data_IF_920542400481
#
_entry.id   IF_920542400481
#
_cell.length_a   1.000
_cell.length_b   1.000
_cell.length_c   1.000
_cell.angle_alpha   90.00
_cell.angle_beta   90.00
_cell.angle_gamma   90.00
#
_symmetry.space_group_name_H-M   'P 1'
#
loop_
_entity.id
_entity.type
_entity.pdbx_description
1 polymer ?
#
# COMPACT_ATOMS: atom_id res chain seq x y z
N UNK A 1 12.42 10.81 6.42
CA UNK A 1 11.51 9.95 6.62
C UNK A 1 11.92 9.24 8.06
N UNK A 2 10.91 9.01 8.77
CA UNK A 2 11.37 7.79 10.02
C UNK A 2 10.20 7.07 9.14
N UNK A 3 10.92 5.86 9.42
CA UNK A 3 9.89 4.55 9.63
C UNK A 3 9.25 4.43 11.04
N UNK A 4 8.21 3.93 10.83
CA UNK A 4 6.79 3.62 12.12
C UNK A 4 7.11 2.29 12.51
N UNK A 5 7.40 1.52 11.65
CA UNK A 5 7.26 -0.13 11.43
C UNK A 5 8.46 -0.71 10.15
N UNK A 6 8.05 -2.42 10.60
CA UNK A 6 8.29 -3.30 9.86
C UNK A 6 7.45 -4.54 9.76
N UNK A 7 7.02 -4.64 8.96
CA UNK A 7 5.78 -6.06 8.64
C UNK A 7 5.86 -6.65 7.76
N UNK A 8 6.43 -7.96 7.49
CA UNK A 8 6.47 -9.24 6.56
C UNK A 8 5.07 -9.82 6.65
N UNK A 9 4.64 -10.54 5.57
CA UNK A 9 3.98 -11.38 5.53
C UNK A 9 4.13 -12.80 4.55
N UNK A 10 4.32 -13.70 4.58
CA UNK A 10 4.41 -14.77 3.92
C UNK A 10 3.67 -16.00 3.91
N UNK A 11 3.60 -16.96 3.27
CA UNK A 11 3.20 -18.46 3.05
C UNK A 11 1.95 -18.45 2.91
N UNK A 12 1.38 -17.77 2.13
CA UNK A 12 0.27 -18.04 1.40
C UNK A 12 -1.01 -17.33 2.36
N UNK A 13 -1.03 -16.27 3.37
CA UNK A 13 -2.24 -16.23 3.89
C UNK A 13 -3.36 -15.53 3.60
N UNK A 14 -4.24 -16.14 4.05
CA UNK A 14 -5.60 -16.04 3.90
C UNK A 14 -5.85 -14.41 4.41
N UNK A 15 -6.31 -13.69 3.45
CA UNK A 15 -7.39 -11.87 3.36
C UNK A 15 -7.43 -11.83 4.99
N UNK A 16 -7.93 -12.42 5.88
CA UNK A 16 -8.57 -12.35 7.11
C UNK A 16 -7.65 -11.63 7.99
N UNK A 17 -5.99 -12.28 7.82
CA UNK A 17 -4.93 -12.47 8.43
C UNK A 17 -3.85 -11.16 7.93
N UNK A 18 -3.83 -11.32 6.07
CA UNK A 18 -3.37 -9.92 5.84
C UNK A 18 -3.99 -8.72 6.38
N UNK A 19 -5.19 -8.35 6.16
CA UNK A 19 -6.33 -7.51 6.86
C UNK A 19 -5.56 -7.20 8.32
N UNK A 20 -5.67 -8.07 9.35
CA UNK A 20 -5.29 -7.65 10.93
C UNK A 20 -4.14 -6.97 10.70
N UNK A 21 -3.08 -7.57 9.81
CA UNK A 21 -1.53 -7.09 10.16
C UNK A 21 -1.83 -5.98 9.73
N UNK A 22 -2.75 -5.23 8.29
CA UNK A 22 -2.45 -3.76 7.84
C UNK A 22 -2.95 -3.20 9.13
N UNK A 23 -4.36 -3.23 9.16
CA UNK A 23 -5.21 -2.69 10.79
C UNK A 23 -4.45 -2.38 11.47
N UNK A 24 -2.96 -3.57 12.48
CA UNK A 24 -2.22 -3.19 13.27
C UNK A 24 -1.41 -1.84 13.15
N UNK A 25 -0.93 -1.61 11.61
CA UNK A 25 -0.02 -0.84 11.30
C UNK A 25 -0.96 0.06 11.26
N UNK A 26 -2.19 0.53 10.64
CA UNK A 26 -3.05 2.14 10.77
C UNK A 26 -3.04 2.36 11.98
N UNK A 27 -3.26 1.21 13.13
CA UNK A 27 -3.81 1.98 14.61
C UNK A 27 -2.45 2.24 15.17
N UNK A 28 -1.00 2.26 14.52
CA UNK A 28 -0.40 3.32 14.61
C UNK A 28 -0.01 4.80 13.88
N UNK A 29 0.25 6.25 14.56
CA UNK A 29 0.53 7.26 13.96
C UNK A 29 1.40 7.20 12.78
N UNK A 30 0.91 7.19 11.79
CA UNK A 30 1.52 7.14 10.51
C UNK A 30 0.98 8.00 9.72
N UNK A 31 2.09 8.84 8.69
CA UNK A 31 1.75 9.64 7.51
C UNK A 31 1.36 9.44 5.95
N UNK A 32 1.72 7.74 6.04
CA UNK A 32 1.70 6.42 4.91
C UNK A 32 2.00 5.82 4.94
N UNK A 33 1.33 4.62 3.74
CA UNK A 33 1.53 3.19 3.39
C UNK A 33 2.15 2.93 2.73
N UNK A 34 3.19 1.97 2.99
CA UNK A 34 3.82 1.33 1.84
C UNK A 34 4.05 0.09 2.04
N UNK A 35 3.85 -0.44 0.95
CA UNK A 35 3.88 -2.32 0.95
C UNK A 35 4.73 -2.53 -0.41
N UNK A 36 5.82 -3.41 -0.11
CA UNK A 36 6.77 -3.65 -0.95
C UNK A 36 6.84 -5.26 -1.26
N UNK A 37 6.34 -5.89 -2.48
CA UNK A 37 6.26 -7.27 -2.21
C UNK A 37 7.88 -6.92 -3.63
N UNK A 38 8.83 -6.74 -2.89
CA UNK A 38 10.55 -7.04 -3.40
C UNK A 38 10.36 -8.56 -3.46
N UNK A 39 9.82 -9.30 -4.31
CA UNK A 39 9.95 -11.06 -4.54
C UNK A 39 9.12 -11.27 -5.50
N UNK A 40 9.19 -11.96 -6.26
CA UNK A 40 8.28 -12.84 -7.30
C UNK A 40 7.28 -13.60 -6.56
N UNK A 41 5.93 -13.28 -6.04
CA UNK A 41 5.57 -14.22 -5.15
C UNK A 41 5.41 -15.34 -5.81
N UNK A 42 4.77 -16.72 -5.59
CA UNK A 42 4.43 -17.80 -6.29
C UNK A 42 2.94 -18.23 -5.96
N UNK A 43 2.71 -17.20 -4.75
CA UNK A 43 1.41 -17.43 -4.10
C UNK A 43 0.29 -16.75 -4.92
N UNK A 44 -1.18 -16.80 -4.71
CA UNK A 44 -2.08 -15.53 -5.48
C UNK A 44 -2.19 -15.00 -4.79
N UNK A 45 -1.56 -13.28 -5.72
CA UNK A 45 -2.15 -11.64 -5.08
C UNK A 45 -2.90 -11.45 -4.60
N UNK A 46 -4.38 -12.07 -5.54
CA UNK A 46 -5.72 -11.25 -5.20
C UNK A 46 -6.04 -11.49 -3.61
N UNK A 47 -5.90 -12.18 -2.88
CA UNK A 47 -6.33 -12.42 -1.50
C UNK A 47 -5.48 -11.04 -0.68
N UNK A 48 -4.58 -10.92 -1.07
CA UNK A 48 -4.02 -9.40 -0.53
C UNK A 48 -4.70 -8.43 -0.76
N UNK A 49 -4.83 -8.19 -2.17
CA UNK A 49 -5.37 -7.13 -2.89
C UNK A 49 -7.10 -6.72 -2.43
N UNK A 50 -8.01 -8.16 -2.37
CA UNK A 50 -8.87 -8.18 -1.28
C UNK A 50 -8.38 -7.55 0.19
N UNK A 51 -7.58 -8.05 0.72
CA UNK A 51 -8.06 -7.81 2.22
C UNK A 51 -7.17 -5.96 2.16
N UNK A 52 -6.52 -5.98 1.35
CA UNK A 52 -5.72 -4.28 1.33
C UNK A 52 -7.04 -3.19 0.70
N UNK A 53 -8.02 -3.78 -0.39
CA UNK A 53 -9.21 -2.99 -0.38
C UNK A 53 -9.86 -2.65 1.23
N UNK A 54 -10.11 -3.79 1.55
CA UNK A 54 -11.12 -3.56 2.77
C UNK A 54 -10.35 -2.55 3.49
N UNK A 55 -9.16 -2.75 3.94
CA UNK A 55 -8.47 -1.65 5.49
C UNK A 55 -8.43 -0.63 5.08
N UNK A 56 -7.97 -0.55 3.87
CA UNK A 56 -7.71 1.08 3.16
C UNK A 56 -9.13 1.58 3.15
N UNK A 57 -10.13 1.48 2.23
CA UNK A 57 -11.33 2.02 2.71
C UNK A 57 -11.84 1.82 4.03
N UNK A 58 -11.49 1.30 5.12
CA UNK A 58 -12.08 1.24 6.12
C UNK A 58 -10.92 2.52 7.31
N UNK A 59 -10.03 2.84 7.05
CA UNK A 59 -8.61 3.04 7.86
C UNK A 59 -8.84 4.78 6.90
N UNK A 60 -8.69 5.21 5.56
CA UNK A 60 -8.58 6.09 4.76
C UNK A 60 -9.70 7.11 4.48
N UNK A 61 -11.08 6.79 5.05
CA UNK A 61 -11.99 7.23 4.69
C UNK A 61 -12.54 9.21 5.09
N UNK A 62 -11.98 9.16 6.18
CA UNK A 62 -11.66 10.70 6.41
C UNK A 62 -10.16 11.26 6.43
N UNK A 63 -9.49 10.66 5.70
CA UNK A 63 -7.99 10.86 5.85
C UNK A 63 -7.77 11.52 4.38
N UNK A 64 -8.11 12.48 3.81
CA UNK A 64 -7.97 12.72 2.05
C UNK A 64 -6.49 12.86 1.55
N UNK A 65 -6.31 12.45 0.76
CA UNK A 65 -5.17 12.97 0.33
C UNK A 65 -3.80 12.11 0.89
N UNK A 66 -4.26 10.84 1.60
CA UNK A 66 -3.52 10.24 2.30
C UNK A 66 -2.47 9.31 1.38
N UNK A 67 -1.01 8.87 1.95
CA UNK A 67 -0.25 8.23 0.42
C UNK A 67 0.02 7.11 0.80
N UNK A 68 -0.73 5.93 -0.08
CA UNK A 68 -0.73 4.60 -0.46
C UNK A 68 0.52 4.19 -1.46
N UNK A 69 1.79 3.90 -1.26
CA UNK A 69 2.35 3.22 -2.69
C UNK A 69 2.47 1.42 -1.88
N UNK A 70 2.13 0.72 -3.19
CA UNK A 70 2.06 -0.62 -3.10
C UNK A 70 2.77 -1.39 -4.65
N UNK A 71 3.49 -1.90 -4.10
CA UNK A 71 4.18 -2.56 -4.90
C UNK A 71 3.88 -3.97 -5.07
N UNK A 72 3.18 -4.98 -5.58
CA UNK A 72 2.52 -6.48 -5.86
C UNK A 72 3.08 -7.06 -6.87
N UNK A 73 3.57 -7.91 -6.69
CA UNK A 73 4.32 -8.79 -7.55
C UNK A 73 4.51 -10.25 -7.53
N UNK A 74 3.51 -11.12 -8.72
CA UNK A 74 3.71 -12.86 -7.97
C UNK A 74 2.40 -13.43 -8.95
N UNK A 75 2.29 -14.29 -8.36
CA UNK A 75 0.95 -15.36 -9.38
C UNK A 75 -0.27 -14.44 -9.02
N UNK A 76 -1.49 -14.24 -10.54
CA UNK A 76 -2.48 -12.90 -10.31
C UNK A 76 -2.07 -11.72 -10.44
N UNK A 77 -1.30 -11.53 -10.28
CA UNK A 77 -0.51 -10.00 -10.29
C UNK A 77 -1.69 -8.69 -11.15
N UNK A 78 -1.82 -9.09 -12.39
CA UNK A 78 -2.55 -8.21 -12.99
C UNK A 78 -3.90 -8.01 -12.61
N UNK A 79 -4.88 -9.36 -11.62
CA UNK A 79 -5.94 -9.47 -11.20
C UNK A 79 -5.68 -9.20 -10.26
N UNK A 80 -4.98 -8.85 -9.01
CA UNK A 80 -4.72 -8.36 -7.84
C UNK A 80 -4.25 -6.63 -8.03
N UNK A 81 -3.86 -5.97 -9.08
CA UNK A 81 -3.87 -4.88 -9.86
C UNK A 81 -4.90 -4.26 -10.15
N UNK A 82 -5.62 -4.89 -10.78
CA UNK A 82 -7.16 -4.69 -11.10
C UNK A 82 -8.51 -4.10 -9.86
N UNK A 83 -7.64 -4.93 -8.88
CA UNK A 83 -9.09 -5.30 -8.14
C UNK A 83 -8.37 -4.26 -7.00
N UNK A 84 -7.16 -3.53 -7.14
CA UNK A 84 -6.84 -2.82 -6.37
C UNK A 84 -7.70 -0.91 -6.69
N UNK A 85 -7.22 -1.12 -7.99
CA UNK A 85 -7.83 -0.28 -8.84
C UNK A 85 -9.14 0.20 -8.47
N UNK A 86 -9.96 -0.99 -9.09
CA UNK A 86 -11.23 -0.46 -8.54
C UNK A 86 -11.90 -0.73 -7.58
N UNK A 87 -11.11 -1.33 -6.44
CA UNK A 87 -11.38 -0.97 -5.16
C UNK A 87 -11.35 -0.10 -4.62
N UNK A 88 -10.10 1.30 -4.96
CA UNK A 88 -9.90 2.25 -4.52
C UNK A 88 -10.26 3.30 -5.19
N UNK A 89 -10.80 3.25 -6.16
CA UNK A 89 -10.41 4.09 -7.34
C UNK A 89 -11.65 5.36 -6.96
N UNK A 90 -12.33 5.23 -6.07
CA UNK A 90 -13.36 6.65 -5.54
C UNK A 90 -12.90 7.10 -4.16
N UNK A 91 -12.07 6.72 -3.78
CA UNK A 91 -11.03 7.32 -3.23
C UNK A 91 -10.14 8.82 -3.43
N UNK A 92 -10.40 9.58 -2.59
CA UNK A 92 -9.28 10.75 -2.40
C UNK A 92 -7.81 10.41 -1.91
N UNK A 93 -7.20 9.66 -1.89
CA UNK A 93 -6.03 9.04 -1.79
C UNK A 93 -5.06 8.78 -2.98
N UNK A 94 -3.77 9.66 -2.62
CA UNK A 94 -2.71 9.34 -3.20
C UNK A 94 -2.15 8.02 -3.42
N UNK A 95 -2.98 7.64 -4.55
CA UNK A 95 -2.35 5.97 -4.93
C UNK A 95 -1.29 5.78 -5.86
N UNK A 96 -0.65 4.73 -5.55
CA UNK A 96 0.45 4.58 -6.40
C UNK A 96 0.66 2.70 -6.45
N UNK A 97 0.47 2.02 -7.66
CA UNK A 97 0.45 0.65 -7.45
C UNK A 97 1.40 0.58 -8.60
N UNK A 98 2.47 -0.42 -8.47
CA UNK A 98 3.69 -0.95 -9.20
C UNK A 98 3.43 -2.60 -9.24
N UNK A 99 3.55 -3.26 -10.76
CA UNK A 99 3.57 -4.38 -10.74
C UNK A 99 5.35 -5.00 -10.49
N UNK A 100 5.42 -6.17 -11.62
CA UNK A 100 7.02 -7.02 -11.62
C UNK A 100 7.79 -6.02 -11.96
N UNK A 101 7.76 -5.00 -13.32
CA UNK A 101 8.29 -4.13 -13.94
C UNK A 101 9.42 -3.49 -12.60
N UNK A 102 8.96 -3.32 -11.19
CA UNK A 102 9.92 -2.57 -10.35
C UNK A 102 10.72 -3.06 -9.45
N UNK A 103 10.23 -4.70 -9.42
CA UNK A 103 11.12 -5.49 -8.27
C UNK A 103 12.22 -5.49 -7.97
N UNK A 104 12.73 -5.24 -9.07
CA UNK A 104 14.58 -4.83 -9.00
C UNK A 104 15.03 -2.87 -8.91
N UNK A 105 13.94 -2.41 -9.20
CA UNK A 105 13.72 -0.96 -8.89
C UNK A 105 13.91 -0.04 -7.69
N UNK A 106 14.48 -0.74 -6.17
CA UNK A 106 14.17 -0.36 -5.23
C UNK A 106 14.40 1.02 -4.36
N UNK A 107 15.11 1.57 -5.09
CA UNK A 107 15.55 3.01 -5.75
C UNK A 107 14.63 3.78 -5.80
N UNK A 108 14.17 3.60 -6.89
CA UNK A 108 12.80 4.38 -7.71
C UNK A 108 11.80 4.69 -6.73
N UNK A 109 11.71 3.08 -6.14
CA UNK A 109 9.80 3.13 -5.25
C UNK A 109 10.15 3.88 -4.04
N UNK A 110 11.03 3.98 -3.69
CA UNK A 110 12.16 4.32 -2.09
C UNK A 110 11.71 5.99 -2.60
N UNK A 111 12.52 6.42 -3.50
CA UNK A 111 11.88 7.64 -4.00
C UNK A 111 11.00 8.33 -4.29
N UNK A 112 10.11 7.49 -4.87
CA UNK A 112 8.48 7.85 -4.45
C UNK A 112 7.75 7.85 -3.80
N UNK A 113 7.57 6.93 -2.75
CA UNK A 113 7.09 7.00 -1.90
C UNK A 113 7.95 8.27 -0.86
N UNK A 114 9.22 8.80 -0.96
CA UNK A 114 9.55 10.01 0.15
C UNK A 114 8.86 11.05 -0.86
N UNK A 115 8.95 11.28 -2.21
CA UNK A 115 8.33 12.09 -2.97
C UNK A 115 6.77 12.40 -2.46
N UNK A 116 5.66 11.23 -2.57
CA UNK A 116 4.39 11.23 -2.29
C UNK A 116 4.40 11.97 -0.65
N UNK A 117 5.67 11.44 0.42
CA UNK A 117 5.28 11.69 2.18
C UNK A 117 5.28 13.13 1.89
N UNK A 118 6.25 13.96 1.21
CA UNK A 118 6.37 15.12 1.33
C UNK A 118 5.91 15.88 0.60
N UNK A 119 4.95 15.58 0.12
CA UNK A 119 4.24 16.54 -1.14
C UNK A 119 2.49 16.58 0.13
N UNK A 120 2.27 15.61 0.68
CA UNK A 120 1.11 14.98 2.04
C UNK A 120 1.12 15.81 3.28
N UNK A 121 2.41 16.03 3.20
CA UNK A 121 3.01 17.05 4.68
C UNK A 121 3.80 18.37 4.38
N UNK A 122 3.56 18.79 3.10
CA UNK A 122 4.03 19.83 3.09
C UNK A 122 2.27 20.79 2.94
N UNK A 123 1.58 20.01 2.55
CA UNK A 123 -0.27 20.32 2.33
C UNK A 123 -0.59 20.53 3.84
N UNK A 124 -0.50 19.20 4.35
CA UNK A 124 -0.68 19.73 5.89
C UNK A 124 -0.18 20.84 6.75
N UNK A 125 0.74 21.08 6.47
CA UNK A 125 1.23 22.52 6.95
C UNK A 125 1.22 23.37 6.56
N UNK A 126 0.89 23.57 4.93
CA UNK A 126 0.19 24.28 4.83
C UNK A 126 -1.10 25.18 4.69
N UNK A 127 -1.86 24.15 5.35
CA UNK A 127 -3.84 24.09 5.79
C UNK A 127 -4.06 24.60 7.31
N UNK A 128 -2.66 24.49 7.90
CA UNK A 128 -2.30 24.89 9.17
C UNK A 128 -2.16 26.55 8.77
#
# INVERSE_FOLDING_TARGET
>A
MKIANYADTSGDPPASKVYKVVKAIFSQPISAYVMTGACLANQEQWYHAFALVKVLREELRDRPGFPVLILIAGNREKEAIQILKDGLKDMDIRLEIYGREYIYRSDYIGERAEKLIAEYLNEERGAE
#
